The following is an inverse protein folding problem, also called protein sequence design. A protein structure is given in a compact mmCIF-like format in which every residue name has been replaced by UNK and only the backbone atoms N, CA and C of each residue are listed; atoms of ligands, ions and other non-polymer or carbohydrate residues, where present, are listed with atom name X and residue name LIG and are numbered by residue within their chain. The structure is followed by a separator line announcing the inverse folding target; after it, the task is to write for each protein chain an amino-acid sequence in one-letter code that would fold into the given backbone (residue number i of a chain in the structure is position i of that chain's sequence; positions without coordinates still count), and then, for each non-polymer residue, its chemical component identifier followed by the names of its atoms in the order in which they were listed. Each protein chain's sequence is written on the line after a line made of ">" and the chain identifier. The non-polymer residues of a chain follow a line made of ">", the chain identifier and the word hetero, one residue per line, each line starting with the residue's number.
data_IF_517311610150
#
_entry.id   IF_517311610150
#
_cell.length_a   1.000
_cell.length_b   1.000
_cell.length_c   1.000
_cell.angle_alpha   90.00
_cell.angle_beta   90.00
_cell.angle_gamma   90.00
#
_symmetry.space_group_name_H-M   'P 1'
#
loop_
_entity.id
_entity.type
_entity.pdbx_description
1 polymer ?
#
# COMPACT_ATOMS: atom_id res chain seq x y z
N UNK A 1 14.75 8.84 21.63
CA UNK A 1 14.59 9.99 20.60
C UNK A 1 13.26 9.71 19.23
N UNK A 2 12.82 10.99 19.46
CA UNK A 2 11.41 10.63 18.12
C UNK A 2 12.22 10.53 17.08
N UNK A 3 11.39 9.45 16.09
CA UNK A 3 11.89 8.78 15.06
C UNK A 3 11.47 10.18 14.33
N UNK A 4 12.52 9.49 12.59
CA UNK A 4 11.79 10.56 11.47
C UNK A 4 10.79 10.68 10.96
N UNK A 5 10.08 11.99 11.04
CA UNK A 5 8.62 11.81 10.17
C UNK A 5 8.64 11.20 9.08
N UNK A 6 7.06 10.81 9.30
CA UNK A 6 6.34 9.84 8.34
C UNK A 6 4.93 10.55 7.54
N UNK A 7 4.74 10.10 6.47
CA UNK A 7 3.24 10.93 5.45
C UNK A 7 3.11 9.04 5.58
N UNK A 8 2.06 8.78 6.03
CA UNK A 8 1.01 7.51 5.82
C UNK A 8 0.16 8.05 5.13
N UNK A 9 0.21 7.10 3.72
CA UNK A 9 -0.70 7.28 2.59
C UNK A 9 -1.68 6.19 1.58
N UNK A 10 -2.82 6.36 1.69
CA UNK A 10 -3.87 6.04 0.85
C UNK A 10 -4.27 6.26 -0.38
N UNK A 11 -4.90 5.64 -1.58
CA UNK A 11 -5.63 5.94 -2.47
C UNK A 11 -6.60 5.22 -3.02
N UNK A 12 -7.77 6.24 -2.61
CA UNK A 12 -9.36 5.64 -3.30
C UNK A 12 -10.11 5.73 -4.13
N UNK A 13 -10.85 5.15 -4.71
CA UNK A 13 -12.45 4.96 -4.59
C UNK A 13 -12.89 4.57 -4.87
N UNK A 14 -14.37 4.87 -4.37
CA UNK A 14 -15.82 4.27 -3.97
C UNK A 14 -15.74 3.47 -3.12
N UNK A 15 -15.02 3.75 -1.50
CA UNK A 15 -14.68 2.75 -0.65
C UNK A 15 -15.27 3.09 1.22
N UNK A 16 -16.61 3.99 0.37
CA UNK A 16 -17.18 4.12 1.55
C UNK A 16 -17.49 3.32 2.75
N UNK A 17 -18.04 1.85 2.20
CA UNK A 17 -17.76 0.81 3.27
C UNK A 17 -16.62 0.01 4.12
N UNK A 18 -15.40 0.75 3.68
CA UNK A 18 -13.94 0.16 4.00
C UNK A 18 -13.34 1.27 4.34
N UNK A 19 -13.45 2.39 4.16
CA UNK A 19 -12.47 3.39 4.18
C UNK A 19 -12.47 4.20 5.72
N UNK A 20 -13.75 4.02 6.72
CA UNK A 20 -13.54 3.98 7.86
C UNK A 20 -12.91 3.25 8.77
N UNK A 21 -12.79 1.76 8.68
CA UNK A 21 -12.46 0.86 9.13
C UNK A 21 -10.37 0.96 9.14
N UNK A 22 -10.55 1.73 7.79
CA UNK A 22 -8.93 1.67 7.23
C UNK A 22 -8.43 2.80 7.98
N UNK A 23 -9.09 3.78 8.25
CA UNK A 23 -8.69 5.23 9.21
C UNK A 23 -8.47 5.03 10.50
N UNK A 24 -9.53 4.41 11.23
CA UNK A 24 -9.06 3.71 12.36
C UNK A 24 -8.28 3.34 12.91
N UNK A 25 -8.04 2.26 11.66
CA UNK A 25 -6.33 1.33 12.24
C UNK A 25 -5.33 1.93 11.96
N UNK A 26 -5.36 3.09 10.93
CA UNK A 26 -4.08 4.37 11.04
C UNK A 26 -4.14 4.89 11.96
N UNK A 27 -4.66 5.45 12.74
CA UNK A 27 -4.94 6.35 14.35
C UNK A 27 -4.48 5.42 15.53
N UNK A 28 -5.05 4.17 15.08
CA UNK A 28 -4.80 3.18 16.02
C UNK A 28 -3.27 2.51 16.43
N UNK A 29 -2.00 3.39 15.16
CA UNK A 29 -1.16 2.52 15.35
C UNK A 29 0.01 2.78 16.35
N UNK A 30 0.97 1.89 16.84
CA UNK A 30 1.73 1.91 18.59
C UNK A 30 2.58 3.13 17.77
N UNK A 31 3.02 3.68 16.47
CA UNK A 31 3.67 4.43 15.83
C UNK A 31 2.85 5.57 15.34
N UNK A 32 2.40 6.22 16.26
CA UNK A 32 1.29 7.36 15.10
C UNK A 32 2.25 8.03 13.85
N UNK A 33 1.51 7.99 12.81
CA UNK A 33 1.57 8.79 12.00
C UNK A 33 1.81 10.26 12.20
N UNK A 34 3.10 11.00 11.71
CA UNK A 34 2.62 12.50 11.80
C UNK A 34 1.87 12.93 10.97
N UNK A 35 1.51 12.23 9.69
CA UNK A 35 0.24 13.38 8.91
C UNK A 35 -0.23 11.70 8.14
N UNK A 36 -1.56 11.32 7.87
CA UNK A 36 -2.46 10.85 6.89
C UNK A 36 -2.74 11.16 5.76
N UNK A 37 -2.13 11.05 4.63
CA UNK A 37 -2.63 11.79 3.06
C UNK A 37 -3.50 10.68 2.30
N UNK A 38 -5.07 10.97 2.26
CA UNK A 38 -6.14 10.41 1.57
C UNK A 38 -6.44 10.62 0.24
N UNK A 39 -6.05 10.40 -0.52
CA UNK A 39 -6.05 10.35 -2.11
C UNK A 39 -7.48 9.83 -2.72
N UNK A 40 -8.09 11.02 -2.80
CA UNK A 40 -9.62 10.37 -3.64
C UNK A 40 -9.25 10.47 -5.25
N UNK A 41 -9.35 9.80 -5.91
CA UNK A 41 -9.21 9.60 -7.44
C UNK A 41 -11.06 9.69 -7.96
N UNK A 42 -11.42 10.67 -7.19
CA UNK A 42 -12.96 10.82 -8.07
C UNK A 42 -13.88 9.85 -7.54
N UNK A 43 -14.19 9.34 -6.40
CA UNK A 43 -15.34 8.73 -5.97
C UNK A 43 -16.83 9.32 -6.03
N UNK A 44 -17.47 8.96 -6.16
CA UNK A 44 -18.85 9.21 -6.69
C UNK A 44 -19.95 8.46 -5.65
N UNK A 45 -19.48 7.83 -4.55
CA UNK A 45 -20.07 7.21 -3.32
C UNK A 45 -19.53 8.37 -2.25
N UNK A 46 -19.96 8.37 -0.95
CA UNK A 46 -19.89 9.15 0.65
C UNK A 46 -18.71 8.64 0.95
N UNK A 47 -17.19 8.08 0.32
CA UNK A 47 -16.06 8.07 0.29
C UNK A 47 -15.20 9.20 0.97
N UNK A 48 -15.53 10.44 0.06
CA UNK A 48 -14.54 11.32 0.48
C UNK A 48 -15.80 12.33 1.77
N UNK A 49 -17.00 12.29 2.33
CA UNK A 49 -17.42 12.43 2.73
C UNK A 49 -17.22 12.20 4.23
N UNK A 50 -16.89 10.64 4.36
CA UNK A 50 -16.34 10.25 5.32
C UNK A 50 -14.80 10.84 6.21
N UNK A 51 -14.15 10.52 4.75
CA UNK A 51 -12.75 11.03 5.09
C UNK A 51 -12.88 12.65 5.49
N UNK A 52 -13.33 13.47 5.03
CA UNK A 52 -13.63 14.52 5.50
C UNK A 52 -14.26 14.88 7.17
N UNK A 53 -14.66 13.51 7.68
CA UNK A 53 -15.40 13.81 8.68
C UNK A 53 -14.19 13.32 10.01
N UNK A 54 -13.81 12.41 9.47
CA UNK A 54 -12.12 12.33 9.93
C UNK A 54 -11.28 13.35 10.52
N UNK A 55 -10.75 14.11 9.08
CA UNK A 55 -10.08 15.27 8.96
C UNK A 55 -10.51 16.66 9.72
N UNK A 56 -11.75 16.31 10.25
CA UNK A 56 -12.24 17.76 11.56
C UNK A 56 -11.84 17.34 12.03
N UNK A 57 -11.67 15.88 12.55
CA UNK A 57 -11.59 15.30 14.26
C UNK A 57 -10.07 15.31 14.49
N UNK A 58 -9.08 14.72 13.40
CA UNK A 58 -7.83 14.95 13.38
C UNK A 58 -6.85 15.55 12.21
N UNK A 59 -6.20 16.50 12.98
CA UNK A 59 -5.83 17.34 11.63
C UNK A 59 -4.09 16.60 11.27
N UNK A 60 -4.10 16.04 11.69
CA UNK A 60 -2.93 14.86 10.81
C UNK A 60 -3.59 14.16 9.52
N UNK A 61 -4.74 14.41 9.61
CA UNK A 61 -5.81 13.58 8.45
C UNK A 61 -6.14 15.00 7.43
N UNK A 62 -5.06 14.24 5.86
CA UNK A 62 -5.70 15.41 4.73
C UNK A 62 -6.42 14.55 3.58
N UNK A 63 -7.41 15.12 3.22
CA UNK A 63 -7.69 14.72 1.87
C UNK A 63 -7.56 15.88 0.56
N UNK A 64 -6.99 14.93 -0.26
CA UNK A 64 -6.27 14.96 -1.48
C UNK A 64 -6.60 14.63 -2.44
N UNK A 65 -7.38 15.16 -3.68
CA UNK A 65 -7.76 14.52 -4.82
C UNK A 65 -7.20 14.51 -5.58
N UNK A 66 -7.45 13.90 -7.11
CA UNK A 66 -6.72 13.59 -8.18
C UNK A 66 -6.34 11.85 -8.48
N UNK A 67 -5.66 12.21 -10.00
CA UNK A 67 -5.03 10.85 -10.57
C UNK A 67 -7.01 10.39 -10.90
N UNK A 68 -6.87 9.20 -11.75
CA UNK A 68 -7.11 8.49 -12.22
C UNK A 68 -7.49 7.19 -12.35
N UNK A 69 -6.43 6.60 -11.84
CA UNK A 69 -5.78 4.93 -11.30
C UNK A 69 -5.05 5.19 -10.26
N UNK A 70 -4.53 3.82 -9.95
CA UNK A 70 -4.17 3.32 -8.57
C UNK A 70 -2.72 4.60 -8.70
N UNK A 71 -1.75 4.04 -9.52
CA UNK A 71 -0.01 4.52 -9.54
C UNK A 71 -0.53 6.53 -9.73
N UNK A 72 -1.64 6.84 -10.21
CA UNK A 72 -1.73 8.11 -10.58
C UNK A 72 -1.76 9.15 -9.09
N UNK A 73 -3.00 8.26 -8.44
CA UNK A 73 -3.41 8.43 -7.56
C UNK A 73 -2.34 8.14 -6.11
N UNK A 74 -1.78 7.49 -6.37
CA UNK A 74 -0.52 7.20 -5.06
C UNK A 74 0.66 8.11 -5.53
N UNK A 75 0.62 8.83 -6.86
CA UNK A 75 1.52 9.70 -7.36
C UNK A 75 1.49 10.99 -6.54
N UNK A 76 0.19 11.28 -6.60
CA UNK A 76 -0.24 12.64 -6.14
C UNK A 76 -0.41 12.49 -4.30
N UNK A 77 -0.42 11.40 -4.08
CA UNK A 77 -0.81 11.16 -2.51
C UNK A 77 0.42 11.69 -2.11
N UNK A 78 1.93 11.32 -2.67
CA UNK A 78 3.69 11.00 -2.55
C UNK A 78 3.78 12.62 -3.04
N UNK A 79 3.41 13.12 -3.79
CA UNK A 79 3.62 14.45 -3.66
C UNK A 79 2.74 15.30 -2.67
N UNK A 80 2.09 15.07 -2.63
CA UNK A 80 1.31 16.33 -1.62
C UNK A 80 1.66 16.15 -0.30
N UNK A 81 2.15 14.62 0.34
CA UNK A 81 3.42 14.03 1.68
C UNK A 81 4.19 15.13 1.96
N UNK A 82 4.10 15.59 3.02
CA UNK A 82 5.05 16.78 3.64
C UNK A 82 6.80 16.02 4.32
N UNK A 83 6.65 14.88 4.54
CA UNK A 83 7.73 14.25 5.36
C UNK A 83 8.41 13.46 4.14
N UNK A 84 9.87 13.06 4.91
CA UNK A 84 10.69 12.56 4.06
C UNK A 84 10.16 10.57 3.61
N UNK A 85 9.70 10.29 5.01
CA UNK A 85 9.57 9.08 5.16
C UNK A 85 8.15 8.84 4.48
N UNK A 86 7.67 8.15 3.81
CA UNK A 86 6.31 7.92 2.91
C UNK A 86 6.01 6.10 3.31
N UNK A 87 5.19 5.42 3.92
CA UNK A 87 4.20 4.06 3.92
C UNK A 87 2.98 4.14 3.38
N UNK A 88 3.06 3.33 2.25
CA UNK A 88 1.52 3.02 1.67
C UNK A 88 0.94 2.31 1.93
N UNK A 89 -0.41 2.25 1.72
CA UNK A 89 -1.32 0.83 1.77
C UNK A 89 -2.45 1.04 1.16
N UNK A 90 -3.20 0.05 0.87
CA UNK A 90 -4.63 0.10 -0.05
C UNK A 90 -5.55 0.01 0.28
N UNK A 91 -7.18 0.88 0.03
CA UNK A 91 -8.60 0.84 0.84
C UNK A 91 -8.94 -0.44 0.70
N UNK A 92 -10.01 -0.39 1.43
CA UNK A 92 -10.19 -1.91 2.03
C UNK A 92 -9.51 -2.91 3.18
N UNK A 93 -8.11 -2.52 3.43
CA UNK A 93 -7.62 -3.42 4.38
C UNK A 93 -7.63 -2.47 5.50
N UNK A 94 -7.12 -3.48 6.26
CA UNK A 94 -6.79 -2.75 8.10
C UNK A 94 -5.39 -2.94 8.31
N UNK A 95 -4.66 -2.48 9.26
CA UNK A 95 -3.25 -2.94 9.56
C UNK A 95 -2.98 -3.25 11.09
N UNK A 96 -1.94 -4.12 10.79
CA UNK A 96 -2.26 -4.50 12.41
C UNK A 96 -1.57 -3.24 13.48
N UNK A 97 -1.64 -3.07 14.26
CA UNK A 97 -1.42 -2.50 15.41
C UNK A 97 0.51 -1.74 15.19
N UNK A 98 1.06 -2.68 15.10
CA UNK A 98 2.47 -2.42 14.96
C UNK A 98 3.02 -2.34 13.73
N UNK A 99 2.33 -2.52 12.51
CA UNK A 99 2.28 -2.15 11.18
C UNK A 99 3.39 -1.22 10.76
N UNK A 100 3.16 0.37 11.62
CA UNK A 100 3.89 1.25 11.02
C UNK A 100 4.94 1.03 11.53
N UNK A 101 4.97 0.70 12.97
CA UNK A 101 6.31 1.00 13.13
C UNK A 101 7.54 -0.09 12.66
N UNK A 102 6.83 -0.91 12.71
CA UNK A 102 7.94 -2.24 12.03
C UNK A 102 8.67 -1.99 10.38
N UNK A 103 7.39 -1.17 9.73
CA UNK A 103 7.95 -0.97 8.25
C UNK A 103 8.70 0.25 7.93
N UNK A 104 8.75 1.08 8.95
CA UNK A 104 9.42 2.08 8.93
C UNK A 104 10.88 2.09 9.32
N UNK A 105 11.14 1.05 10.60
CA UNK A 105 12.37 0.42 11.40
C UNK A 105 13.64 0.54 10.23
N UNK A 106 13.53 -0.33 9.32
CA UNK A 106 14.76 0.02 8.58
C UNK A 106 15.20 1.08 7.32
N UNK A 107 14.19 1.73 7.58
CA UNK A 107 14.40 2.53 6.73
C UNK A 107 15.04 3.79 7.42
N UNK A 108 14.63 3.64 9.29
CA UNK A 108 15.00 5.09 10.50
C UNK A 108 16.36 4.38 10.43
N UNK A 109 16.88 3.03 10.61
CA UNK A 109 18.06 2.78 10.58
C UNK A 109 19.08 3.05 9.52
N UNK A 110 18.95 2.98 8.21
CA UNK A 110 19.64 3.38 7.29
C UNK A 110 20.23 2.45 6.45
N UNK A 111 19.28 1.22 6.49
CA UNK A 111 19.55 0.03 6.45
C UNK A 111 18.91 -0.11 4.83
N UNK A 112 18.02 0.19 4.22
CA UNK A 112 16.92 0.21 3.52
C UNK A 112 16.49 1.64 2.82
N UNK A 113 16.21 1.69 1.69
CA UNK A 113 15.49 2.96 0.86
C UNK A 113 13.74 2.34 0.80
N UNK A 114 13.47 1.22 0.41
CA UNK A 114 12.41 0.81 0.18
C UNK A 114 11.82 -0.29 1.12
N UNK A 115 10.74 -0.66 1.64
CA UNK A 115 10.76 -1.84 2.66
C UNK A 115 9.03 -2.31 2.41
N UNK A 116 9.17 -3.73 2.07
CA UNK A 116 7.78 -4.33 1.88
C UNK A 116 7.70 -5.19 3.37
N UNK A 117 6.01 -4.84 3.65
CA UNK A 117 5.31 -5.39 4.67
C UNK A 117 4.78 -6.80 3.91
N UNK A 118 4.09 -7.59 4.81
CA UNK A 118 3.58 -8.71 4.93
C UNK A 118 1.99 -8.47 4.90
N UNK A 119 1.08 -9.55 4.29
CA UNK A 119 0.08 -9.71 4.60
C UNK A 119 -0.51 -11.08 5.17
N UNK A 120 -2.18 -10.95 5.86
CA UNK A 120 -3.14 -11.96 5.89
C UNK A 120 -4.57 -11.71 5.59
N UNK A 121 -4.76 -12.94 4.98
CA UNK A 121 -6.17 -12.88 4.80
C UNK A 121 -7.21 -12.83 5.96
N UNK A 122 -8.33 -12.24 5.82
CA UNK A 122 -9.07 -12.05 6.77
C UNK A 122 -10.65 -12.75 6.06
N UNK A 123 -10.63 -13.90 6.14
CA UNK A 123 -11.62 -14.84 4.97
C UNK A 123 -12.81 -14.76 6.25
N UNK A 124 -14.13 -14.21 5.71
CA UNK A 124 -15.13 -14.08 6.49
C UNK A 124 -16.44 -15.66 5.90
N UNK A 125 -15.56 -16.44 4.65
CA UNK A 125 -16.80 -17.68 4.53
C UNK A 125 -16.20 -18.59 3.90
N UNK A 126 -16.31 -19.85 3.71
CA UNK A 126 -15.49 -21.20 3.50
C UNK A 126 -14.80 -20.92 2.31
N UNK A 127 -15.21 -20.06 1.13
CA UNK A 127 -14.52 -20.01 0.03
C UNK A 127 -13.42 -19.31 -0.14
N UNK A 128 -13.88 -18.12 0.77
CA UNK A 128 -12.42 -17.14 0.95
C UNK A 128 -11.03 -17.99 2.05
N UNK A 129 -12.19 -18.69 2.88
CA UNK A 129 -10.57 -19.38 3.67
C UNK A 129 -10.22 -20.28 3.01
N UNK A 130 -10.20 -21.20 2.22
CA UNK A 130 -10.13 -22.26 1.02
C UNK A 130 -9.14 -21.54 0.20
N UNK A 131 -9.27 -20.33 -0.66
CA UNK A 131 -8.51 -19.55 -1.15
C UNK A 131 -7.48 -18.50 -0.35
N UNK A 132 -7.67 -18.21 0.91
CA UNK A 132 -6.86 -18.16 1.33
C UNK A 132 -5.31 -18.77 2.53
N UNK A 133 -5.87 -20.40 2.37
CA UNK A 133 -5.06 -21.27 2.45
C UNK A 133 -4.32 -21.57 1.53
N UNK A 134 -4.48 -21.33 -0.04
CA UNK A 134 -4.13 -22.57 -1.25
C UNK A 134 -3.44 -21.24 -1.92
N UNK A 135 -4.11 -19.84 -1.94
CA UNK A 135 -3.53 -19.02 -3.06
C UNK A 135 -2.62 -17.92 -2.41
N UNK A 136 -2.59 -18.14 -1.20
CA UNK A 136 -1.26 -17.36 -0.88
C UNK A 136 -0.42 -17.55 0.15
N UNK A 137 1.34 -17.11 -0.07
CA UNK A 137 1.82 -18.40 0.62
C UNK A 137 2.21 -16.95 2.34
N UNK A 138 2.54 -18.40 2.81
CA UNK A 138 2.83 -18.43 4.21
C UNK A 138 3.87 -17.09 4.28
N UNK A 139 4.22 -16.08 5.26
CA UNK A 139 5.27 -15.58 5.42
C UNK A 139 7.07 -16.23 5.89
N UNK A 140 6.85 -17.55 6.28
CA UNK A 140 7.96 -18.39 6.31
C UNK A 140 8.15 -19.00 4.83
N UNK A 141 7.56 -19.14 3.90
CA UNK A 141 8.09 -19.58 2.93
C UNK A 141 8.76 -18.16 1.78
N UNK A 142 8.80 -17.01 2.48
CA UNK A 142 9.46 -15.81 1.57
C UNK A 142 10.81 -15.99 2.19
N UNK A 143 11.37 -15.88 1.01
CA UNK A 143 12.93 -15.68 0.62
C UNK A 143 12.89 -13.84 0.55
N UNK A 144 14.12 -13.59 1.79
CA UNK A 144 13.89 -12.04 2.33
C UNK A 144 14.31 -11.36 0.84
N UNK A 145 15.43 -12.16 0.18
CA UNK A 145 16.19 -11.36 -0.66
C UNK A 145 15.72 -11.48 -2.17
N UNK A 146 14.78 -11.86 -2.16
CA UNK A 146 13.98 -12.26 -3.75
C UNK A 146 12.66 -11.34 -3.51
N UNK A 147 12.28 -11.12 -2.29
CA UNK A 147 10.74 -10.70 -1.86
C UNK A 147 11.03 -9.29 -2.58
N UNK A 148 9.85 -8.64 -3.65
CA UNK A 148 9.57 -7.73 -3.88
C UNK A 148 8.16 -7.00 -3.07
N UNK A 149 8.25 -5.98 -2.57
CA UNK A 149 7.44 -4.85 -2.14
C UNK A 149 5.76 -5.18 -2.61
N UNK A 150 4.71 -4.36 -1.86
CA UNK A 150 3.97 -4.87 -3.07
C UNK A 150 3.17 -3.62 -2.31
N UNK A 151 2.24 -2.79 -3.25
CA UNK A 151 1.72 -1.66 -2.94
C UNK A 151 0.78 -1.17 -1.74
N UNK A 152 -0.03 -2.49 -1.45
CA UNK A 152 -0.92 -2.46 0.09
C UNK A 152 0.03 -2.46 1.04
N UNK A 153 1.22 -2.76 1.47
CA UNK A 153 2.06 -2.99 2.27
C UNK A 153 3.54 -2.45 2.29
N UNK A 154 4.06 -1.18 1.70
CA UNK A 154 4.88 -0.47 1.70
C UNK A 154 5.56 0.77 1.97
N UNK A 155 6.89 1.04 2.47
CA UNK A 155 7.35 2.25 2.76
C UNK A 155 8.43 2.51 2.08
N UNK A 156 8.70 3.72 1.90
CA UNK A 156 10.17 4.28 1.01
C UNK A 156 10.68 5.51 1.50
N UNK A 157 11.56 5.97 1.33
CA UNK A 157 12.17 7.76 1.23
C UNK A 157 11.02 8.07 -0.10
N UNK A 158 10.70 8.92 0.64
CA UNK A 158 10.36 10.25 -1.14
C UNK A 158 11.28 10.63 -1.94
N UNK A 159 13.02 10.86 -1.76
CA UNK A 159 13.53 11.21 -2.38
C UNK A 159 14.02 9.61 -3.59
N UNK A 160 13.75 8.73 -2.94
CA UNK A 160 13.70 7.19 -3.74
C UNK A 160 12.76 7.17 -5.02
N UNK A 161 11.94 8.20 -4.42
CA UNK A 161 10.84 7.75 -5.61
C UNK A 161 10.78 8.84 -6.25
N UNK A 162 11.26 10.16 -5.79
CA UNK A 162 11.97 11.39 -7.01
C UNK A 162 12.64 11.00 -8.04
N UNK A 163 13.64 10.18 -7.41
CA UNK A 163 14.92 9.80 -8.36
C UNK A 163 14.17 9.05 -9.83
N UNK A 164 13.57 8.39 -8.77
CA UNK A 164 12.67 6.88 -10.56
C UNK A 164 11.78 7.94 -11.05
N UNK A 165 11.29 9.15 -10.82
CA UNK A 165 9.83 9.60 -11.60
C UNK A 165 8.69 9.07 -10.98
N UNK A 166 8.19 8.24 -9.75
CA UNK A 166 7.78 7.79 -9.18
C UNK A 166 6.52 6.41 -10.13
N UNK A 167 5.65 5.94 -9.44
CA UNK A 167 4.94 5.02 -9.95
C UNK A 167 4.58 5.67 -11.47
N UNK A 168 4.56 4.38 -12.52
CA UNK A 168 4.37 4.56 -13.50
C UNK A 168 2.71 4.48 -14.21
N UNK A 169 2.56 6.07 -14.57
CA UNK A 169 0.94 5.63 -14.24
C UNK A 169 0.19 5.30 -15.48
N UNK A 170 0.34 4.75 -16.42
CA UNK A 170 0.33 3.72 -17.72
C UNK A 170 0.05 2.40 -17.26
N UNK A 171 0.65 1.77 -15.95
CA UNK A 171 0.47 0.83 -15.68
C UNK A 171 -0.64 0.54 -14.33
N UNK A 172 -1.70 0.48 -15.06
CA UNK A 172 -2.92 0.10 -14.02
C UNK A 172 -3.21 -0.73 -13.27
N UNK A 173 -2.20 -1.98 -13.27
CA UNK A 173 -1.32 -3.17 -12.44
C UNK A 173 -0.30 -3.33 -12.66
N UNK A 174 0.41 -4.42 -11.81
CA UNK A 174 1.69 -4.30 -11.78
C UNK A 174 2.90 -3.13 -11.45
N UNK A 175 2.12 -2.01 -11.00
CA UNK A 175 2.46 -0.55 -11.21
C UNK A 175 3.66 -0.46 -10.09
N UNK A 176 3.32 -1.06 -9.11
CA UNK A 176 4.33 -1.44 -7.36
C UNK A 176 5.81 -2.50 -8.15
N UNK A 177 5.57 -3.62 -8.87
CA UNK A 177 6.59 -4.32 -9.11
C UNK A 177 7.60 -3.12 -10.22
N UNK A 178 6.49 -2.60 -11.00
CA UNK A 178 7.56 -1.82 -12.39
C UNK A 178 8.62 -0.29 -11.24
N UNK A 179 7.65 0.25 -10.50
CA UNK A 179 8.25 1.14 -8.80
C UNK A 179 9.48 0.36 -8.46
N UNK A 180 9.29 -1.08 -7.89
CA UNK A 180 10.50 -1.62 -7.37
C UNK A 180 11.67 -1.84 -8.06
N UNK A 181 11.52 -2.44 -9.40
CA UNK A 181 12.51 -2.44 -10.16
C UNK A 181 12.60 -1.59 -10.69
N UNK A 182 12.57 -0.09 -10.87
CA UNK A 182 12.71 1.04 -11.29
C UNK A 182 14.13 1.42 -10.09
N UNK A 183 13.72 1.47 -8.66
CA UNK A 183 14.53 1.55 -7.69
C UNK A 183 15.88 0.79 -7.47
N UNK A 184 15.68 -0.71 -7.68
CA UNK A 184 16.69 -1.89 -7.76
C UNK A 184 17.25 -1.23 -8.96
N UNK A 185 17.26 -0.82 -10.19
CA UNK A 185 17.94 -0.65 -11.18
C UNK A 185 18.90 0.71 -11.19
N UNK A 186 18.04 1.47 -10.16
CA UNK A 186 18.75 2.60 -9.37
C UNK A 186 20.12 2.51 -8.18
N UNK A 187 19.95 1.26 -8.16
CA UNK A 187 20.70 0.56 -6.74
C UNK A 187 20.32 1.24 -5.78
N UNK A 188 19.05 1.07 -5.14
CA UNK A 188 18.38 1.47 -4.16
C UNK A 188 18.09 0.65 -3.10
N UNK A 189 18.28 -0.06 -1.76
CA UNK A 189 18.32 -0.81 -1.35
C UNK A 189 16.36 -0.94 -0.78
N UNK A 190 16.75 -2.64 -0.89
CA UNK A 190 15.48 -3.27 -0.35
C UNK A 190 15.25 -3.73 0.90
N UNK A 191 14.49 -4.07 1.67
CA UNK A 191 14.28 -4.72 2.82
C UNK A 191 12.92 -5.03 3.08
N UNK A 192 12.96 -6.67 3.67
CA UNK A 192 11.51 -6.98 3.80
C UNK A 192 11.01 -7.17 5.40
N UNK A 193 9.79 -6.62 5.75
CA UNK A 193 9.78 -6.46 7.60
C UNK A 193 8.57 -7.03 7.26
N UNK A 194 8.62 -8.76 7.68
CA UNK A 194 7.99 -9.92 7.82
C UNK A 194 6.57 -9.54 8.78
N UNK A 195 6.91 -8.78 10.34
CA UNK A 195 5.90 -8.45 10.58
C UNK A 195 5.15 -7.19 10.17
N UNK A 196 5.50 -6.30 9.65
CA UNK A 196 4.39 -5.34 9.35
C UNK A 196 3.22 -5.90 8.43
N UNK A 197 2.33 -6.32 8.86
CA UNK A 197 1.18 -7.28 8.36
C UNK A 197 0.45 -5.90 8.33
N UNK A 198 -0.69 -6.14 7.04
CA UNK A 198 -1.80 -5.69 6.60
C UNK A 198 -2.75 -7.12 6.55
N UNK A 199 -4.37 -6.36 6.88
CA UNK A 199 -5.59 -7.72 6.37
C UNK A 199 -5.93 -7.64 5.45
N UNK A 200 -6.54 -8.19 4.71
CA UNK A 200 -7.20 -8.23 3.33
C UNK A 200 -8.07 -9.10 3.53
N UNK A 201 -9.06 -8.77 2.86
CA UNK A 201 -10.39 -9.67 2.48
C UNK A 201 -10.28 -10.52 1.28
N UNK A 202 -9.80 -11.56 1.05
CA UNK A 202 -9.91 -12.53 0.20
C UNK A 202 -11.03 -12.37 -1.03
N UNK A 203 -10.91 -12.50 -2.39
CA UNK A 203 -12.39 -11.90 -3.32
C UNK A 203 -13.61 -13.14 -2.88
N UNK A 204 -14.73 -12.30 -2.73
CA UNK A 204 -15.65 -13.73 -2.34
C UNK A 204 -16.48 -14.24 -3.13
N UNK A 205 -16.11 -14.49 -4.75
CA UNK A 205 -16.38 -15.45 -5.34
C UNK A 205 -15.23 -15.48 -6.54
N UNK A 206 -15.35 -17.36 -7.17
CA UNK A 206 -14.41 -17.53 -8.39
C UNK A 206 -14.34 -16.72 -9.27
N UNK A 207 -15.98 -16.05 -10.17
CA UNK A 207 -15.70 -14.73 -10.91
C UNK A 207 -14.99 -13.70 -10.39
N UNK A 208 -14.88 -13.22 -9.36
CA UNK A 208 -14.28 -12.35 -8.41
C UNK A 208 -12.61 -12.76 -8.52
N UNK A 209 -12.58 -13.46 -8.15
CA UNK A 209 -11.34 -13.46 -8.04
C UNK A 209 -10.63 -14.41 -9.81
N UNK A 210 -11.21 -15.21 -10.55
CA UNK A 210 -10.48 -15.08 -11.76
C UNK A 210 -10.46 -14.00 -12.61
N UNK A 211 -10.90 -12.63 -12.65
CA UNK A 211 -11.23 -11.45 -12.94
C UNK A 211 -9.92 -10.89 -12.94
N UNK A 212 -10.03 -11.24 -11.42
CA UNK A 212 -8.50 -10.47 -10.45
C UNK A 212 -7.65 -11.02 -11.47
N UNK A 213 -6.79 -12.03 -11.15
CA UNK A 213 -6.23 -12.87 -12.02
C UNK A 213 -5.88 -12.09 -13.19
N UNK A 214 -6.73 -12.56 -14.03
CA UNK A 214 -6.74 -12.06 -15.49
C UNK A 214 -6.31 -10.16 -15.64
N UNK A 215 -6.66 -9.28 -14.64
CA UNK A 215 -6.18 -8.71 -14.86
C UNK A 215 -4.57 -8.31 -14.22
N UNK A 216 -4.26 -9.11 -13.33
CA UNK A 216 -2.81 -8.81 -13.01
C UNK A 216 -2.27 -9.52 -14.61
N UNK A 217 -2.44 -11.03 -14.91
CA UNK A 217 -1.63 -11.37 -15.82
C UNK A 217 -1.52 -10.28 -16.93
N UNK A 218 -2.87 -9.79 -17.46
CA UNK A 218 -2.69 -8.64 -18.35
C UNK A 218 -1.83 -7.51 -17.81
N UNK A 219 -1.91 -7.00 -16.94
CA UNK A 219 -0.53 -5.70 -16.58
C UNK A 219 0.79 -6.36 -16.70
N UNK A 220 1.07 -7.26 -16.25
CA UNK A 220 2.23 -8.40 -16.50
C UNK A 220 2.78 -8.15 -17.98
N UNK A 221 1.76 -9.01 -18.67
CA UNK A 221 2.20 -8.61 -20.20
C UNK A 221 2.03 -7.60 -21.28
N UNK A 222 1.10 -6.44 -20.41
CA UNK A 222 1.70 -5.17 -20.79
C UNK A 222 3.10 -4.48 -20.29
N UNK A 223 3.63 -4.97 -19.10
CA UNK A 223 4.45 -4.78 -18.21
C UNK A 223 6.09 -5.18 -19.18
N UNK A 224 5.18 -6.10 -20.10
CA UNK A 224 7.05 -7.23 -20.43
C UNK A 224 7.67 -8.42 -19.31
N UNK A 225 6.59 -8.23 -18.45
CA UNK A 225 7.37 -9.47 -17.22
C UNK A 225 6.79 -10.91 -17.39
N UNK A 226 7.02 -11.34 -18.72
CA UNK A 226 6.45 -12.42 -19.30
C UNK A 226 7.52 -13.82 -18.60
N UNK A 227 9.01 -13.43 -17.94
CA UNK A 227 9.91 -14.46 -17.13
C UNK A 227 10.29 -14.20 -15.69
N UNK A 228 8.63 -14.05 -14.95
CA UNK A 228 8.90 -14.04 -14.00
C UNK A 228 7.92 -14.91 -13.04
#
# INVERSE_FOLDING_TARGET
>A
MRGMAISLLCTVKNEADNIAALLDSMLAQSRAPDEIVVNDCGSSDDTAAIVRRYAARDARIRLVSGGHNIPSGRNNAVAAARFPLVACTDAGLTLDPTWLERIVAPLEAGEADLVGGFFKPDARGIWELALGATNYRNVDEVDPARFLPFGQSMAFRKSAWQAVGGFPEWASHSEDLLFDLALERAGFRRAFAPGAIVHFRPRPSPAAFARQYFLYARGDGRAGLWGR
#
